data_IF_232705782169
#
_entry.id   IF_232705782169
#
_cell.length_a   1.000
_cell.length_b   1.000
_cell.length_c   1.000
_cell.angle_alpha   90.00
_cell.angle_beta   90.00
_cell.angle_gamma   90.00
#
_symmetry.space_group_name_H-M   'P 1'
#
loop_
_entity.id
_entity.type
_entity.pdbx_description
1 polymer ?
#
# COMPACT_ATOMS: atom_id res chain seq x y z
N UNK A 1 -31.57 -3.63 -44.34
CA UNK A 1 -30.83 -2.34 -43.64
C UNK A 1 -31.27 -1.10 -44.38
N UNK A 2 -32.33 -0.13 -44.00
CA UNK A 2 -32.48 1.26 -44.52
C UNK A 2 -31.04 1.88 -45.24
N UNK A 3 -29.88 1.99 -44.08
CA UNK A 3 -28.71 2.99 -45.36
C UNK A 3 -28.11 1.52 -45.70
N UNK A 4 -27.36 1.04 -45.17
CA UNK A 4 -26.75 0.30 -46.29
C UNK A 4 -27.35 -0.55 -47.39
N UNK A 5 -28.75 -0.85 -47.77
CA UNK A 5 -29.27 -1.68 -48.35
C UNK A 5 -29.00 -3.43 -48.37
N UNK A 6 -28.03 -3.71 -47.21
CA UNK A 6 -28.03 -4.81 -46.89
C UNK A 6 -29.20 -5.78 -46.00
N UNK A 7 -30.10 -7.17 -47.15
CA UNK A 7 -30.61 -7.47 -46.56
C UNK A 7 -30.37 -8.62 -45.57
N UNK A 8 -30.67 -8.37 -43.95
CA UNK A 8 -30.29 -9.20 -42.39
C UNK A 8 -31.63 -10.45 -42.91
N UNK A 9 -30.62 -11.26 -41.88
CA UNK A 9 -31.88 -12.53 -41.75
C UNK A 9 -32.96 -11.97 -40.39
N UNK A 10 -33.99 -12.28 -40.84
CA UNK A 10 -35.07 -12.49 -39.77
C UNK A 10 -34.59 -13.58 -38.34
N UNK A 11 -34.32 -13.28 -37.00
CA UNK A 11 -34.16 -15.11 -36.27
C UNK A 11 -35.48 -14.94 -35.67
N UNK A 12 -36.06 -15.56 -34.81
CA UNK A 12 -37.59 -15.74 -34.45
C UNK A 12 -37.40 -16.52 -33.32
N UNK A 13 -36.04 -16.83 -33.24
CA UNK A 13 -35.62 -18.12 -31.85
C UNK A 13 -34.82 -17.20 -30.77
N UNK A 14 -34.71 -15.99 -30.84
CA UNK A 14 -34.23 -14.37 -30.37
C UNK A 14 -35.09 -13.28 -29.95
N UNK A 15 -34.72 -12.03 -30.24
CA UNK A 15 -35.51 -11.10 -30.28
C UNK A 15 -36.18 -10.66 -31.65
N UNK A 16 -36.13 -11.27 -32.65
CA UNK A 16 -36.30 -10.89 -33.89
C UNK A 16 -35.69 -10.06 -34.94
N UNK A 17 -34.80 -8.81 -34.11
CA UNK A 17 -33.98 -8.04 -34.34
C UNK A 17 -32.03 -8.53 -33.66
N UNK A 18 -32.07 -9.38 -33.40
CA UNK A 18 -30.11 -9.43 -32.97
C UNK A 18 -29.54 -9.15 -33.96
N UNK A 19 -29.66 -9.73 -35.68
CA UNK A 19 -29.23 -9.15 -36.20
C UNK A 19 -29.06 -8.06 -37.34
N UNK A 20 -30.18 -6.97 -36.75
CA UNK A 20 -30.27 -5.61 -36.99
C UNK A 20 -29.17 -5.21 -36.15
N UNK A 21 -28.82 -5.16 -34.76
CA UNK A 21 -28.46 -4.63 -33.43
C UNK A 21 -27.09 -5.01 -33.94
N UNK A 22 -26.30 -6.28 -34.37
CA UNK A 22 -24.99 -6.39 -34.35
C UNK A 22 -24.65 -5.74 -35.67
N UNK A 23 -25.79 -5.79 -36.60
CA UNK A 23 -24.91 -4.86 -38.05
C UNK A 23 -24.95 -3.45 -37.65
N UNK A 24 -25.92 -2.86 -37.00
CA UNK A 24 -25.78 -1.23 -35.99
C UNK A 24 -24.21 -0.91 -35.36
N UNK A 25 -24.23 -1.78 -34.49
CA UNK A 25 -22.94 -1.80 -34.13
C UNK A 25 -21.91 -2.00 -34.77
N UNK A 26 -22.06 -2.74 -35.99
CA UNK A 26 -20.39 -2.69 -37.01
C UNK A 26 -20.53 -1.63 -37.90
N UNK A 27 -21.63 -1.32 -38.24
CA UNK A 27 -21.75 0.05 -39.09
C UNK A 27 -21.65 1.29 -38.44
N UNK A 28 -21.66 1.40 -36.77
CA UNK A 28 -21.46 2.95 -36.36
C UNK A 28 -19.97 2.51 -35.86
N UNK A 29 -19.23 1.50 -36.03
CA UNK A 29 -18.12 1.53 -35.47
C UNK A 29 -16.87 1.89 -36.66
N UNK A 30 -17.76 1.52 -38.10
CA UNK A 30 -16.67 1.66 -39.33
C UNK A 30 -16.47 3.03 -39.38
N UNK A 31 -17.67 4.06 -39.12
CA UNK A 31 -17.58 6.00 -39.61
C UNK A 31 -16.64 6.55 -38.54
N UNK A 32 -15.74 6.30 -37.74
CA UNK A 32 -14.97 6.88 -36.75
C UNK A 32 -13.94 6.36 -36.32
N UNK A 33 -13.49 5.07 -37.11
CA UNK A 33 -11.91 4.36 -36.26
C UNK A 33 -10.90 5.18 -37.09
N UNK A 34 -10.17 6.66 -36.56
CA UNK A 34 -8.83 7.04 -37.20
C UNK A 34 -8.33 5.27 -37.05
N UNK A 35 -8.04 4.97 -37.71
CA UNK A 35 -6.71 3.77 -38.03
C UNK A 35 -5.75 4.44 -37.65
N UNK A 36 -5.25 4.40 -35.97
CA UNK A 36 -3.55 4.75 -35.72
C UNK A 36 -3.00 4.18 -37.02
N UNK A 37 -2.03 4.97 -37.48
CA UNK A 37 -1.31 4.95 -38.44
C UNK A 37 0.26 4.36 -37.60
N UNK A 38 0.31 2.95 -38.46
CA UNK A 38 1.30 2.19 -37.78
C UNK A 38 2.66 2.56 -38.27
N UNK A 39 3.27 3.65 -36.95
CA UNK A 39 4.63 3.92 -36.85
C UNK A 39 5.81 2.81 -37.85
N UNK A 40 6.18 3.51 -38.90
CA UNK A 40 7.34 2.48 -39.47
C UNK A 40 8.29 1.97 -38.68
N UNK A 41 8.92 0.49 -39.03
CA UNK A 41 10.12 0.47 -37.65
C UNK A 41 11.78 1.24 -37.62
N UNK A 42 11.85 1.61 -38.87
CA UNK A 42 13.12 2.66 -38.36
C UNK A 42 13.09 3.57 -38.00
N UNK A 43 11.45 4.04 -37.81
CA UNK A 43 11.34 5.44 -36.64
C UNK A 43 10.71 4.88 -35.00
N UNK A 44 10.55 3.89 -35.22
CA UNK A 44 10.80 3.16 -33.80
C UNK A 44 12.00 3.31 -33.31
N UNK A 45 12.78 2.38 -34.30
CA UNK A 45 14.28 2.21 -33.68
C UNK A 45 15.11 3.81 -32.98
N UNK A 46 14.75 4.45 -33.86
CA UNK A 46 15.21 6.35 -33.68
C UNK A 46 14.64 6.46 -32.69
N UNK A 47 13.21 6.47 -31.78
CA UNK A 47 12.70 6.52 -30.75
C UNK A 47 13.09 5.78 -29.60
N UNK A 48 13.66 4.43 -29.84
CA UNK A 48 14.46 3.65 -28.96
C UNK A 48 15.87 4.34 -28.43
N UNK A 49 16.57 5.18 -29.56
CA UNK A 49 17.45 6.15 -29.52
C UNK A 49 17.83 7.05 -28.36
N UNK A 50 16.66 7.77 -28.93
CA UNK A 50 16.25 8.71 -28.24
C UNK A 50 15.81 8.41 -26.82
N UNK A 51 15.62 7.59 -26.26
CA UNK A 51 15.13 6.90 -24.87
C UNK A 51 16.24 6.47 -24.11
N UNK A 52 17.80 6.08 -24.74
CA UNK A 52 18.58 5.83 -24.59
C UNK A 52 19.33 7.26 -24.02
N UNK A 53 19.43 8.24 -25.17
CA UNK A 53 19.52 9.10 -24.55
C UNK A 53 19.09 10.42 -23.36
N UNK A 54 17.68 9.76 -23.27
CA UNK A 54 17.09 10.42 -22.05
C UNK A 54 17.37 9.75 -20.73
N UNK A 55 18.08 8.30 -20.72
CA UNK A 55 18.97 7.92 -19.64
C UNK A 55 20.49 8.31 -19.54
N UNK A 56 21.21 9.02 -20.51
CA UNK A 56 21.66 9.98 -20.29
C UNK A 56 21.58 11.18 -18.91
N UNK A 57 20.40 11.72 -18.77
CA UNK A 57 20.29 12.14 -17.63
C UNK A 57 20.77 11.54 -16.24
N UNK A 58 20.57 10.59 -16.35
CA UNK A 58 20.31 8.98 -15.25
C UNK A 58 18.95 9.28 -14.55
N UNK A 59 18.19 8.75 -15.46
CA UNK A 59 16.30 8.74 -15.73
C UNK A 59 16.49 7.24 -15.53
N UNK A 60 16.05 6.81 -13.94
CA UNK A 60 15.45 5.59 -14.30
C UNK A 60 14.68 4.55 -15.79
N UNK A 61 14.77 3.33 -16.14
CA UNK A 61 14.21 3.20 -17.27
C UNK A 61 12.95 2.98 -17.31
N UNK A 62 12.31 2.95 -16.41
CA UNK A 62 10.46 2.46 -15.74
C UNK A 62 9.45 4.35 -16.52
N UNK A 63 11.23 5.58 -16.25
CA UNK A 63 10.75 6.24 -17.04
C UNK A 63 9.41 6.67 -18.26
N UNK A 64 10.05 6.19 -19.02
CA UNK A 64 9.39 5.73 -20.45
C UNK A 64 7.84 5.05 -20.14
N UNK A 65 7.57 4.32 -19.42
CA UNK A 65 6.53 3.99 -19.29
C UNK A 65 5.28 4.25 -18.35
N UNK A 66 6.01 5.66 -17.77
CA UNK A 66 5.33 6.36 -17.08
C UNK A 66 4.06 7.05 -17.22
N UNK A 67 2.62 7.03 -16.67
CA UNK A 67 1.79 7.84 -17.25
C UNK A 67 1.75 9.07 -17.43
N UNK A 68 2.74 9.91 -16.45
CA UNK A 68 2.67 11.16 -16.79
C UNK A 68 3.87 11.21 -17.64
N UNK A 69 4.92 10.79 -18.46
CA UNK A 69 5.85 10.60 -19.33
C UNK A 69 5.24 10.30 -20.73
N UNK A 70 3.91 9.33 -20.61
CA UNK A 70 2.88 9.11 -21.73
C UNK A 70 2.51 10.02 -22.02
N UNK A 71 1.54 10.39 -21.42
CA UNK A 71 0.99 11.79 -21.21
C UNK A 71 1.72 13.46 -21.59
N UNK A 72 2.66 13.56 -21.24
CA UNK A 72 3.57 14.65 -21.63
C UNK A 72 4.07 14.48 -23.22
N UNK A 73 4.51 12.95 -23.93
CA UNK A 73 4.62 12.71 -25.08
C UNK A 73 3.95 12.85 -25.80
N UNK A 74 2.72 12.48 -25.64
CA UNK A 74 1.42 13.04 -26.79
C UNK A 74 1.17 13.96 -26.80
N UNK A 75 1.63 15.14 -25.58
CA UNK A 75 0.76 16.61 -25.97
C UNK A 75 2.10 16.98 -27.03
N UNK A 76 3.37 16.40 -26.91
CA UNK A 76 4.25 17.40 -27.44
C UNK A 76 3.83 16.79 -28.67
N UNK A 77 3.44 15.52 -29.28
CA UNK A 77 3.00 15.15 -30.39
C UNK A 77 1.85 16.05 -31.13
N UNK A 78 1.22 16.08 -29.92
CA UNK A 78 -0.03 17.38 -30.50
C UNK A 78 0.16 19.08 -30.59
N UNK A 79 1.35 18.80 -30.22
CA UNK A 79 2.19 20.25 -30.71
C UNK A 79 2.53 20.54 -31.91
N UNK A 80 3.84 19.15 -32.27
CA UNK A 80 3.79 18.81 -33.41
C UNK A 80 2.50 18.68 -34.80
N UNK A 81 1.77 18.03 -34.00
CA UNK A 81 0.62 18.28 -35.44
C UNK A 81 0.01 19.47 -35.49
N UNK A 82 -0.10 20.75 -34.60
CA UNK A 82 -0.87 21.61 -34.86
C UNK A 82 0.00 22.81 -35.19
N UNK A 83 1.17 22.69 -34.77
CA UNK A 83 2.09 24.09 -34.81
C UNK A 83 3.06 23.74 -36.11
N UNK A 84 3.07 22.17 -36.56
CA UNK A 84 4.46 21.75 -37.12
C UNK A 84 5.64 21.86 -36.80
N UNK A 85 6.92 22.16 -37.35
CA UNK A 85 8.13 21.84 -37.31
C UNK A 85 8.38 22.95 -35.95
N UNK A 86 8.10 22.97 -34.82
CA UNK A 86 8.54 23.52 -33.83
C UNK A 86 9.68 23.46 -32.99
N UNK A 87 10.72 24.29 -32.16
CA UNK A 87 11.94 23.64 -31.54
C UNK A 87 11.57 23.00 -30.08
N UNK A 88 11.85 21.69 -29.74
CA UNK A 88 11.43 21.35 -28.14
C UNK A 88 11.98 22.17 -26.97
N UNK A 89 13.00 23.01 -27.08
CA UNK A 89 13.44 23.97 -26.31
C UNK A 89 12.38 25.07 -25.83
N UNK A 90 11.98 25.67 -27.22
CA UNK A 90 10.59 26.86 -27.17
C UNK A 90 9.84 25.67 -26.63
N UNK A 91 8.91 24.48 -26.67
CA UNK A 91 7.93 24.20 -26.10
C UNK A 91 8.03 23.75 -24.17
N UNK A 92 9.06 23.26 -24.19
CA UNK A 92 9.23 22.88 -22.68
C UNK A 92 9.76 24.10 -21.46
N UNK A 93 8.80 24.19 -20.54
CA UNK A 93 8.93 25.28 -19.89
C UNK A 93 10.16 25.03 -19.15
N UNK A 94 10.66 25.80 -18.43
CA UNK A 94 11.84 26.44 -17.72
C UNK A 94 11.68 25.35 -16.19
N UNK A 95 12.49 24.65 -15.20
CA UNK A 95 12.16 24.19 -14.14
C UNK A 95 11.25 24.91 -12.88
N UNK A 96 11.53 26.34 -12.93
CA UNK A 96 10.95 27.23 -11.99
C UNK A 96 9.81 26.83 -12.03
N UNK A 97 8.99 26.84 -13.68
CA UNK A 97 7.97 27.41 -14.05
C UNK A 97 6.95 26.07 -13.45
N UNK A 98 7.51 24.96 -13.98
CA UNK A 98 7.23 23.63 -13.54
C UNK A 98 6.62 23.69 -11.70
N UNK A 99 7.91 24.05 -11.35
CA UNK A 99 7.73 23.65 -9.96
C UNK A 99 6.84 24.84 -9.30
N UNK A 100 6.56 26.51 -9.63
CA UNK A 100 5.38 27.24 -9.32
C UNK A 100 3.95 26.30 -9.85
N UNK A 101 3.99 25.73 -10.32
CA UNK A 101 2.63 25.24 -11.34
C UNK A 101 2.48 24.18 -10.54
N UNK A 102 3.26 23.49 -9.66
CA UNK A 102 3.15 22.20 -8.96
C UNK A 102 2.73 22.88 -8.20
N UNK A 103 2.95 23.83 -6.87
CA UNK A 103 2.41 24.61 -5.85
C UNK A 103 1.40 24.80 -6.45
N UNK A 104 0.67 25.70 -7.00
CA UNK A 104 -0.12 26.31 -7.52
C UNK A 104 -1.67 25.23 -7.44
N UNK A 105 -0.97 24.13 -8.42
CA UNK A 105 -1.79 23.08 -8.66
C UNK A 105 -2.34 22.42 -7.30
N UNK A 106 -1.18 22.20 -5.89
CA UNK A 106 -1.14 21.44 -4.95
C UNK A 106 -2.33 22.05 -3.63
N UNK A 107 -1.92 23.75 -4.30
CA UNK A 107 -2.75 24.70 -3.43
C UNK A 107 -4.46 24.51 -4.02
N UNK A 108 -4.47 24.73 -4.80
CA UNK A 108 -5.68 24.75 -5.92
C UNK A 108 -6.39 22.94 -5.12
N UNK A 109 -5.93 22.09 -5.25
CA UNK A 109 -6.50 21.17 -5.24
C UNK A 109 -6.83 20.92 -3.23
N UNK A 110 -5.94 21.11 -2.58
CA UNK A 110 -6.22 21.55 -0.88
C UNK A 110 -7.32 22.41 -0.66
N UNK A 111 -7.05 23.26 -1.53
CA UNK A 111 -8.47 24.23 -0.99
C UNK A 111 -10.24 23.66 -1.83
N UNK A 112 -9.78 22.85 -2.48
CA UNK A 112 -11.09 21.58 -2.64
C UNK A 112 -11.33 20.89 -1.83
N UNK A 113 -10.32 20.12 -1.35
CA UNK A 113 -10.15 18.90 -1.14
C UNK A 113 -10.38 19.07 1.00
N UNK A 114 -10.13 19.68 1.18
CA UNK A 114 -10.25 20.25 2.55
C UNK A 114 -11.51 20.56 2.92
N UNK A 115 -12.27 21.44 2.35
CA UNK A 115 -13.42 21.58 2.43
C UNK A 115 -14.86 20.31 2.74
N UNK A 116 -14.13 19.70 0.94
CA UNK A 116 -14.87 18.26 1.68
C UNK A 116 -14.70 17.37 2.69
N UNK A 117 -13.67 17.51 3.22
CA UNK A 117 -13.19 16.28 4.22
C UNK A 117 -13.83 16.94 5.58
N UNK A 118 -14.07 18.13 5.79
CA UNK A 118 -14.52 19.14 6.62
C UNK A 118 -16.35 18.84 7.49
N UNK A 119 -16.91 18.99 5.80
CA UNK A 119 -18.40 18.63 5.64
C UNK A 119 -18.80 17.16 6.22
N UNK A 120 -17.68 16.09 5.32
CA UNK A 120 -17.88 14.33 6.14
C UNK A 120 -17.67 14.59 7.40
N UNK A 121 -16.82 15.70 8.13
CA UNK A 121 -16.98 15.31 9.50
C UNK A 121 -17.85 16.24 10.15
N UNK A 122 -18.38 17.11 9.70
CA UNK A 122 -19.97 18.20 10.18
C UNK A 122 -21.14 16.98 10.26
N UNK A 123 -20.80 15.79 9.08
CA UNK A 123 -22.16 14.68 8.62
C UNK A 123 -22.16 13.62 9.68
N UNK A 124 -21.40 13.89 10.91
CA UNK A 124 -21.51 12.69 12.28
C UNK A 124 -20.65 11.28 11.28
N UNK A 125 -20.18 11.48 9.87
CA UNK A 125 -19.73 10.59 9.65
C UNK A 125 -17.59 10.51 9.95
N UNK A 126 -17.01 9.22 10.90
CA UNK A 126 -15.96 9.67 10.61
C UNK A 126 -14.60 9.27 9.93
N UNK A 127 -13.78 10.29 10.16
CA UNK A 127 -12.48 9.76 8.92
C UNK A 127 -11.27 9.34 9.42
N UNK A 128 -10.98 8.38 8.91
CA UNK A 128 -9.54 7.41 9.19
C UNK A 128 -8.76 8.51 8.73
N UNK A 129 -7.62 8.75 9.61
CA UNK A 129 -6.27 9.29 9.24
C UNK A 129 -4.93 8.51 9.69
N UNK A 130 -3.57 8.11 8.74
CA UNK A 130 -2.99 7.49 9.42
C UNK A 130 -1.50 8.44 9.26
N UNK A 131 -0.95 8.28 10.37
CA UNK A 131 0.12 9.03 10.09
C UNK A 131 1.90 8.15 10.50
N UNK A 132 2.53 8.43 9.29
CA UNK A 132 3.90 8.10 9.43
C UNK A 132 5.48 9.13 9.69
N UNK A 133 6.17 8.53 10.46
CA UNK A 133 7.11 9.22 10.80
C UNK A 133 8.37 8.48 10.38
N UNK A 134 9.35 9.25 9.65
CA UNK A 134 10.83 8.46 9.09
C UNK A 134 11.70 9.38 9.40
N UNK A 135 13.06 9.03 9.44
CA UNK A 135 14.24 9.63 9.41
C UNK A 135 15.17 9.01 7.65
N UNK A 136 14.97 10.37 7.26
CA UNK A 136 16.15 10.02 6.27
C UNK A 136 17.62 9.90 6.60
N UNK A 137 18.19 8.76 6.48
CA UNK A 137 19.45 8.74 7.54
C UNK A 137 20.62 8.81 6.72
N UNK A 138 20.49 9.87 5.57
CA UNK A 138 21.55 10.44 4.96
C UNK A 138 21.37 11.50 5.23
N UNK A 139 20.30 12.51 4.94
CA UNK A 139 20.76 13.93 5.24
C UNK A 139 20.31 14.14 7.27
N UNK A 140 19.83 13.50 7.75
CA UNK A 140 19.25 13.11 8.71
C UNK A 140 18.40 14.59 9.10
N UNK A 141 17.25 14.27 8.12
CA UNK A 141 16.08 14.79 8.12
C UNK A 141 15.38 14.01 8.66
N UNK A 142 13.70 14.87 9.21
CA UNK A 142 13.10 13.82 9.86
C UNK A 142 11.65 14.24 9.25
N UNK A 143 10.79 13.63 8.55
CA UNK A 143 9.88 13.63 7.62
C UNK A 143 8.49 13.23 8.48
N UNK A 144 7.42 13.69 8.43
CA UNK A 144 6.10 13.54 9.04
C UNK A 144 5.37 13.43 7.53
N UNK A 145 4.29 12.48 7.79
CA UNK A 145 3.16 12.24 6.35
C UNK A 145 1.88 12.16 7.39
N UNK A 146 1.19 12.45 6.85
CA UNK A 146 -0.93 12.50 7.15
C UNK A 146 -1.08 12.57 5.95
N UNK A 147 -1.75 11.03 5.89
CA UNK A 147 -2.64 10.67 5.12
C UNK A 147 -4.41 10.01 5.29
N UNK A 148 -5.33 11.02 4.60
CA UNK A 148 -6.22 10.54 4.88
C UNK A 148 -7.30 10.11 4.39
N UNK A 149 -7.96 8.99 4.94
CA UNK A 149 -8.79 7.66 4.45
C UNK A 149 -10.56 8.36 4.69
N UNK A 150 -11.06 8.33 3.33
CA UNK A 150 -12.55 8.77 4.16
C UNK A 150 -13.44 7.79 2.52
N UNK A 151 -15.00 7.90 2.97
CA UNK A 151 -15.73 7.80 1.36
C UNK A 151 -16.51 9.31 1.56
N UNK A 152 -16.75 9.00 -0.04
CA UNK A 152 -17.36 9.74 -0.31
C UNK A 152 -19.11 9.96 -0.21
N UNK A 153 -19.70 10.42 -0.48
CA UNK A 153 -21.37 10.25 -0.56
C UNK A 153 -21.69 9.48 -1.11
N UNK A 154 -21.14 9.01 -2.44
CA UNK A 154 -21.25 7.96 -3.39
C UNK A 154 -20.82 6.56 -3.22
N UNK A 155 -20.51 6.34 -2.22
CA UNK A 155 -19.67 5.21 -1.31
C UNK A 155 -18.48 4.53 -2.05
N UNK A 156 -17.55 5.94 -2.51
CA UNK A 156 -15.99 5.85 -2.93
C UNK A 156 -15.01 5.53 -1.72
N UNK A 157 -14.61 4.70 -1.49
CA UNK A 157 -12.94 4.86 -0.51
C UNK A 157 -12.35 5.72 -1.43
N UNK A 158 -11.38 6.65 -0.84
CA UNK A 158 -10.64 7.81 -1.24
C UNK A 158 -9.66 7.35 0.10
N UNK A 159 -7.71 6.83 -0.31
CA UNK A 159 -7.06 7.53 0.43
C UNK A 159 -6.32 9.09 -0.56
N UNK A 160 -5.59 10.04 0.93
CA UNK A 160 -5.08 11.10 -0.35
C UNK A 160 -3.88 11.67 1.01
N UNK A 161 -2.66 11.36 0.26
CA UNK A 161 -1.75 12.02 1.13
C UNK A 161 -2.29 13.49 1.56
N UNK A 162 -2.51 14.52 2.52
CA UNK A 162 -2.80 15.60 2.98
C UNK A 162 -1.29 16.12 3.14
N UNK A 163 -0.51 15.75 3.50
CA UNK A 163 1.01 16.25 3.49
C UNK A 163 2.09 15.31 3.83
N UNK A 164 3.01 15.47 3.41
CA UNK A 164 4.81 15.57 3.94
C UNK A 164 5.56 16.41 4.29
N UNK A 165 5.56 16.73 5.58
CA UNK A 165 6.32 17.90 5.92
C UNK A 165 7.66 17.29 6.95
N UNK A 166 8.64 18.32 6.55
CA UNK A 166 9.61 18.39 7.62
C UNK A 166 9.70 18.57 9.02
N UNK A 167 9.47 17.32 10.10
CA UNK A 167 9.58 17.58 11.41
C UNK A 167 11.06 18.69 12.28
N UNK A 168 10.46 19.65 12.85
CA UNK A 168 11.82 21.03 13.06
C UNK A 168 13.12 19.57 13.26
N UNK A 169 14.54 20.26 12.51
CA UNK A 169 15.47 20.09 13.18
C UNK A 169 16.05 20.10 14.76
N UNK A 170 15.76 21.42 15.26
CA UNK A 170 16.16 21.77 16.88
C UNK A 170 15.11 21.44 17.55
N UNK A 171 14.08 20.27 17.21
CA UNK A 171 13.00 19.44 18.23
C UNK A 171 13.08 18.41 18.61
N UNK A 172 13.19 17.96 19.85
CA UNK A 172 12.85 16.15 20.16
C UNK A 172 11.99 15.96 19.76
N UNK A 173 12.03 14.99 19.38
CA UNK A 173 10.59 14.29 18.88
C UNK A 173 9.46 13.72 20.31
N UNK A 174 9.53 14.13 20.87
CA UNK A 174 8.74 13.89 22.11
C UNK A 174 7.46 14.20 21.89
N UNK A 175 6.16 13.13 22.20
CA UNK A 175 4.87 13.23 21.94
C UNK A 175 4.27 14.59 22.24
N UNK A 176 4.97 15.31 22.92
CA UNK A 176 4.33 16.69 23.41
C UNK A 176 4.42 17.49 21.61
N UNK A 177 5.51 17.78 21.10
CA UNK A 177 6.21 18.34 19.78
C UNK A 177 5.54 17.77 18.80
N UNK A 178 5.33 16.46 18.41
CA UNK A 178 4.87 15.84 17.56
C UNK A 178 3.27 15.94 17.66
N UNK A 179 2.41 15.89 18.85
CA UNK A 179 1.41 16.69 18.73
C UNK A 179 1.07 18.19 18.31
N UNK A 180 1.67 19.14 18.58
CA UNK A 180 2.34 20.14 18.31
C UNK A 180 2.37 20.59 16.77
N UNK A 181 2.94 19.61 16.20
CA UNK A 181 3.52 20.07 14.88
C UNK A 181 2.46 19.26 13.95
N UNK A 182 1.48 18.47 14.43
CA UNK A 182 0.43 17.43 13.80
C UNK A 182 -0.50 18.92 14.04
N UNK A 183 -1.05 19.31 15.03
CA UNK A 183 -2.01 20.23 14.91
C UNK A 183 -1.72 21.65 14.12
N UNK A 184 -0.47 22.15 14.66
CA UNK A 184 -0.40 23.06 13.56
C UNK A 184 -0.29 22.80 11.86
N UNK A 185 0.27 21.31 11.22
CA UNK A 185 0.19 21.17 10.17
C UNK A 185 -2.00 21.20 9.40
N UNK A 186 -2.43 20.56 10.48
CA UNK A 186 -3.95 20.55 10.22
C UNK A 186 -4.71 21.62 10.16
N UNK A 187 -4.51 21.89 11.55
CA UNK A 187 -5.20 23.40 11.76
C UNK A 187 -4.70 24.36 10.74
N UNK A 188 -3.57 24.66 11.20
CA UNK A 188 -3.03 26.00 10.46
C UNK A 188 -2.34 26.04 9.57
N UNK A 189 -2.01 25.28 8.54
CA UNK A 189 -1.62 24.63 7.20
C UNK A 189 -2.55 24.45 6.54
N UNK A 190 -3.26 23.50 6.75
CA UNK A 190 -4.57 22.73 5.99
C UNK A 190 -5.52 23.46 5.76
N UNK A 191 -6.01 23.75 7.41
CA UNK A 191 -7.32 24.63 7.77
C UNK A 191 -8.39 23.76 8.12
N UNK A 192 -7.96 22.71 8.59
CA UNK A 192 -9.38 21.40 9.86
C UNK A 192 -9.82 22.20 10.32
N UNK A 193 -10.93 22.33 11.05
CA UNK A 193 -11.69 23.04 12.34
C UNK A 193 -10.77 21.68 13.32
N UNK A 194 -10.52 22.50 14.68
CA UNK A 194 -10.10 21.32 15.78
C UNK A 194 -10.89 21.30 16.41
N UNK A 195 -12.15 21.33 16.28
CA UNK A 195 -13.00 20.72 16.68
C UNK A 195 -13.47 19.34 16.26
N UNK A 196 -13.22 19.47 15.06
CA UNK A 196 -13.18 18.19 14.41
C UNK A 196 -12.74 16.80 14.38
N UNK A 197 -11.17 17.09 14.81
CA UNK A 197 -10.16 16.41 15.23
C UNK A 197 -10.39 15.36 16.23
N UNK A 198 -11.34 15.24 17.56
CA UNK A 198 -12.00 14.45 18.03
C UNK A 198 -12.63 13.53 17.26
N UNK A 199 -13.54 13.82 16.00
CA UNK A 199 -13.68 12.26 14.94
C UNK A 199 -13.30 12.04 14.33
N UNK A 200 -11.92 11.78 14.22
CA UNK A 200 -11.04 11.32 12.83
C UNK A 200 -10.49 9.97 14.19
N UNK A 201 -10.52 9.04 13.55
CA UNK A 201 -9.83 7.58 14.06
C UNK A 201 -8.32 7.88 13.66
N UNK A 202 -7.35 7.96 14.49
CA UNK A 202 -6.27 7.60 13.68
C UNK A 202 -5.48 5.99 14.25
N UNK A 203 -4.67 6.11 12.90
CA UNK A 203 -4.15 4.76 13.35
C UNK A 203 -2.42 4.61 13.04
N UNK A 204 -2.14 4.61 13.92
CA UNK A 204 -0.83 4.69 14.31
C UNK A 204 0.72 3.61 14.52
N UNK A 205 1.28 3.48 14.41
CA UNK A 205 2.86 2.24 14.83
C UNK A 205 2.64 2.74 16.46
N UNK A 206 2.98 1.75 17.22
CA UNK A 206 3.18 1.61 18.55
C UNK A 206 4.25 2.11 19.16
N UNK A 207 4.79 3.12 18.29
CA UNK A 207 5.96 4.10 18.85
C UNK A 207 5.42 5.25 20.13
N UNK A 208 6.30 4.90 21.37
CA UNK A 208 5.70 5.49 22.61
C UNK A 208 5.65 6.96 22.32
N UNK A 209 6.00 7.81 21.29
CA UNK A 209 6.34 9.01 21.23
C UNK A 209 5.04 9.47 20.60
N UNK A 210 4.80 8.68 19.45
CA UNK A 210 3.15 8.98 18.67
C UNK A 210 1.80 8.69 19.09
N UNK A 211 2.15 7.53 20.20
CA UNK A 211 1.17 7.02 21.08
C UNK A 211 0.70 7.86 22.39
N UNK A 212 1.91 8.90 22.32
CA UNK A 212 1.51 9.74 23.82
C UNK A 212 1.11 11.28 23.20
N UNK A 213 1.41 11.13 21.83
CA UNK A 213 1.00 12.63 21.32
C UNK A 213 -0.59 12.49 20.94
N UNK A 214 -0.97 11.23 19.94
CA UNK A 214 -2.06 11.22 20.07
C UNK A 214 -3.29 10.35 21.23
N UNK A 215 -2.70 10.18 22.16
CA UNK A 215 -3.38 9.96 23.33
C UNK A 215 -4.63 10.88 23.89
N UNK A 216 -5.09 11.63 23.73
CA UNK A 216 -6.46 12.41 23.24
C UNK A 216 -6.98 12.00 22.64
N UNK A 217 -6.90 11.20 21.31
CA UNK A 217 -7.52 11.17 20.28
C UNK A 217 -7.87 9.73 20.21
N UNK A 218 -8.69 9.21 19.16
CA UNK A 218 -9.73 7.70 19.27
C UNK A 218 -8.46 7.38 18.13
N UNK A 219 -7.77 6.27 18.65
CA UNK A 219 -6.29 5.96 18.04
C UNK A 219 -6.77 4.21 17.49
N UNK A 220 -6.44 4.16 16.67
CA UNK A 220 -6.29 2.03 16.12
C UNK A 220 -4.56 1.63 15.92
N UNK A 221 -4.16 0.55 16.32
CA UNK A 221 -3.02 0.43 16.59
C UNK A 221 -2.66 -0.30 14.93
N UNK A 222 -1.47 0.66 13.98
CA UNK A 222 -1.41 -0.35 12.75
C UNK A 222 -0.88 -1.76 12.66
N UNK A 223 -1.90 -2.55 12.04
CA UNK A 223 -1.48 -3.85 12.33
C UNK A 223 -0.52 -4.32 11.08
N UNK A 224 0.03 -3.34 9.94
CA UNK A 224 1.20 -4.11 9.72
C UNK A 224 2.70 -3.94 10.97
N UNK A 225 2.61 -3.12 11.44
CA UNK A 225 3.47 -2.81 12.27
C UNK A 225 3.21 -3.21 13.57
N UNK A 226 2.35 -3.95 13.86
CA UNK A 226 2.10 -5.02 14.99
C UNK A 226 2.48 -6.17 14.91
N UNK A 227 2.21 -6.66 13.16
CA UNK A 227 2.31 -7.99 12.64
C UNK A 227 4.13 -8.13 12.83
N UNK A 228 4.62 -7.14 12.35
CA UNK A 228 6.48 -7.08 12.44
C UNK A 228 6.74 -6.96 13.52
N UNK A 229 6.31 -6.46 14.99
CA UNK A 229 6.26 -6.59 16.26
C UNK A 229 6.60 -7.82 16.57
N UNK A 230 5.44 -8.90 16.26
CA UNK A 230 5.08 -10.13 16.37
C UNK A 230 5.81 -10.91 16.40
N UNK A 231 6.68 -10.92 14.85
CA UNK A 231 7.50 -11.49 14.16
C UNK A 231 8.88 -11.85 14.77
N UNK A 232 8.81 -10.20 15.57
CA UNK A 232 10.61 -10.10 15.65
C UNK A 232 10.45 -10.71 16.88
N UNK A 233 9.82 -10.39 17.90
CA UNK A 233 9.39 -10.86 19.31
C UNK A 233 9.78 -12.48 19.34
N UNK A 234 8.62 -13.18 18.24
CA UNK A 234 8.31 -14.67 18.30
C UNK A 234 10.11 -15.12 17.14
N UNK A 235 10.84 -14.41 16.34
CA UNK A 235 12.20 -14.77 16.12
C UNK A 235 13.29 -14.07 16.68
N UNK A 236 12.74 -13.26 18.18
CA UNK A 236 13.95 -12.91 18.54
C UNK A 236 15.23 -13.87 19.12
N UNK A 237 16.18 -13.11 19.11
CA UNK A 237 17.17 -14.55 19.47
C UNK A 237 17.69 -13.94 20.93
N UNK A 238 17.01 -13.73 21.77
CA UNK A 238 16.66 -13.92 23.50
C UNK A 238 16.13 -15.22 23.87
N UNK A 239 14.70 -15.33 23.61
CA UNK A 239 14.14 -16.61 23.56
C UNK A 239 14.21 -17.77 22.59
N UNK A 240 14.62 -17.38 21.17
CA UNK A 240 14.93 -18.66 20.53
C UNK A 240 16.22 -19.34 20.54
N UNK A 241 17.07 -18.45 20.69
CA UNK A 241 18.57 -19.16 21.03
C UNK A 241 18.69 -20.54 22.22
N UNK A 242 17.92 -20.48 23.21
CA UNK A 242 17.80 -21.55 24.34
C UNK A 242 17.06 -22.92 23.13
N UNK A 243 15.92 -22.61 22.68
CA UNK A 243 14.78 -23.51 22.11
C UNK A 243 15.53 -24.00 20.91
N UNK A 244 15.45 -23.19 19.95
CA UNK A 244 15.71 -23.35 18.70
C UNK A 244 16.86 -22.49 17.65
N UNK A 245 18.26 -22.69 18.42
CA UNK A 245 19.29 -21.88 17.96
C UNK A 245 19.77 -22.14 16.60
N UNK A 246 19.54 -23.00 15.64
CA UNK A 246 19.42 -23.26 14.21
C UNK A 246 18.56 -21.91 13.32
N UNK A 247 17.02 -21.61 13.84
CA UNK A 247 17.02 -20.81 13.23
C UNK A 247 17.31 -19.32 13.55
N UNK A 248 18.00 -18.84 14.72
CA UNK A 248 18.42 -17.59 14.57
C UNK A 248 19.57 -17.38 14.11
N UNK A 249 20.64 -18.67 14.17
CA UNK A 249 21.68 -18.51 13.55
C UNK A 249 21.67 -18.53 11.71
N UNK A 250 20.02 -19.26 11.33
CA UNK A 250 20.11 -19.19 9.29
C UNK A 250 19.90 -17.81 9.30
N UNK A 251 19.09 -17.12 9.98
CA UNK A 251 18.17 -15.67 10.25
C UNK A 251 20.07 -14.84 10.11
N UNK A 252 20.63 -14.84 10.80
CA UNK A 252 21.94 -14.33 11.20
C UNK A 252 22.68 -13.89 9.80
N UNK A 253 22.97 -15.69 9.87
CA UNK A 253 24.03 -15.80 8.80
C UNK A 253 23.61 -15.83 7.45
N UNK A 254 21.81 -15.52 7.36
CA UNK A 254 21.57 -15.09 5.88
C UNK A 254 21.82 -13.52 5.90
N UNK A 255 21.40 -12.80 6.99
CA UNK A 255 21.44 -11.03 7.01
C UNK A 255 23.28 -11.24 6.24
N UNK A 256 24.16 -11.60 7.04
CA UNK A 256 25.79 -11.42 6.81
C UNK A 256 25.63 -12.10 5.33
N UNK A 257 25.47 -12.73 4.98
CA UNK A 257 25.49 -13.58 3.49
C UNK A 257 25.15 -12.12 2.86
N UNK A 258 23.86 -11.64 3.15
CA UNK A 258 23.56 -10.63 1.66
C UNK A 258 24.25 -9.55 1.89
N UNK A 259 24.63 -8.86 3.14
CA UNK A 259 25.37 -8.09 3.28
C UNK A 259 27.19 -7.93 2.37
N UNK A 260 27.28 -9.31 2.70
CA UNK A 260 28.83 -9.35 1.98
C UNK A 260 28.20 -9.63 0.24
N UNK A 261 27.31 -10.60 -0.17
CA UNK A 261 26.51 -10.35 -1.50
C UNK A 261 26.82 -8.87 -2.30
N UNK A 262 26.21 -7.96 -1.41
CA UNK A 262 25.97 -6.56 -1.63
C UNK A 262 27.44 -5.60 -1.62
N UNK A 263 28.15 -5.99 -0.89
CA UNK A 263 29.32 -5.06 -0.80
C UNK A 263 30.60 -5.77 -1.79
N UNK A 264 30.27 -6.95 -2.30
CA UNK A 264 31.22 -7.78 -2.91
C UNK A 264 30.97 -7.31 -4.70
N UNK A 265 31.23 -7.78 -5.46
CA UNK A 265 31.29 -7.91 -6.84
C UNK A 265 30.26 -9.18 -7.32
N UNK A 266 29.53 -10.20 -6.72
CA UNK A 266 28.73 -10.84 -6.62
C UNK A 266 27.69 -10.64 -6.94
N UNK A 267 26.65 -9.44 -6.32
CA UNK A 267 25.26 -9.52 -6.63
C UNK A 267 25.33 -9.05 -8.60
N UNK A 268 26.27 -8.35 -9.24
CA UNK A 268 25.94 -8.30 -10.49
C UNK A 268 25.89 -10.04 -11.36
N UNK A 269 26.49 -10.75 -10.59
CA UNK A 269 26.59 -12.07 -11.51
C UNK A 269 25.83 -13.25 -11.24
N UNK A 270 24.77 -13.13 -10.53
CA UNK A 270 23.51 -13.49 -10.09
C UNK A 270 22.37 -13.15 -10.99
N UNK A 271 21.46 -14.25 -11.27
CA UNK A 271 20.24 -13.93 -12.06
C UNK A 271 19.67 -13.24 -11.75
N UNK A 272 19.39 -12.94 -10.01
CA UNK A 272 18.56 -12.51 -9.30
C UNK A 272 19.05 -10.91 -8.80
N UNK A 273 18.15 -10.07 -8.66
CA UNK A 273 18.66 -8.89 -7.77
C UNK A 273 18.67 -9.18 -6.25
N UNK A 274 19.39 -8.97 -5.39
CA UNK A 274 19.85 -9.63 -4.08
C UNK A 274 18.69 -8.61 -3.37
N UNK A 275 18.55 -9.12 -2.45
CA UNK A 275 17.70 -8.09 -1.06
C UNK A 275 18.37 -8.62 0.37
N UNK A 276 18.64 -7.23 0.82
CA UNK A 276 19.40 -6.88 1.89
C UNK A 276 18.03 -6.98 2.83
N UNK A 277 18.52 -7.86 4.47
CA UNK A 277 17.46 -7.62 5.07
C UNK A 277 17.48 -6.68 5.72
N UNK A 278 16.56 -5.78 5.86
CA UNK A 278 16.58 -4.27 6.82
C UNK A 278 16.22 -4.63 8.18
N UNK A 279 16.73 -3.48 8.91
CA UNK A 279 16.61 -3.78 10.29
C UNK A 279 15.09 -3.74 11.15
N UNK A 280 14.66 -2.76 10.65
CA UNK A 280 12.76 -2.28 11.01
C UNK A 280 11.64 -3.15 10.43
N UNK A 281 11.78 -3.59 9.40
CA UNK A 281 10.45 -4.39 8.75
C UNK A 281 10.66 -5.65 8.30
N UNK A 282 9.64 -6.65 9.17
CA UNK A 282 10.12 -7.68 8.91
C UNK A 282 10.08 -8.66 7.34
N UNK A 283 8.69 -7.83 6.67
CA UNK A 283 8.70 -8.14 5.26
C UNK A 283 10.11 -8.46 4.60
N UNK A 284 11.14 -7.54 4.30
CA UNK A 284 12.66 -7.66 4.32
C UNK A 284 13.40 -8.97 4.91
N UNK A 285 12.80 -9.60 5.82
CA UNK A 285 13.55 -11.11 6.11
C UNK A 285 12.79 -12.08 5.32
N UNK A 286 11.40 -11.93 4.86
CA UNK A 286 10.77 -12.71 4.02
C UNK A 286 11.52 -13.09 2.60
N UNK A 287 11.62 -11.46 2.13
CA UNK A 287 12.22 -11.40 0.92
C UNK A 287 13.89 -11.80 0.60
N UNK A 288 14.38 -11.54 1.67
CA UNK A 288 16.14 -11.95 1.92
C UNK A 288 15.67 -13.44 1.84
N UNK A 289 15.28 -14.21 2.86
CA UNK A 289 15.19 -15.36 2.61
C UNK A 289 14.54 -16.22 1.80
N UNK A 290 13.69 -15.58 0.81
CA UNK A 290 13.36 -15.98 -0.48
C UNK A 290 13.99 -15.92 -1.54
N UNK A 291 14.84 -14.87 -0.91
CA UNK A 291 15.90 -14.48 -2.07
C UNK A 291 17.33 -15.52 -2.40
N UNK A 292 17.88 -15.66 -1.21
CA UNK A 292 18.24 -17.13 -1.21
C UNK A 292 18.20 -18.50 -1.47
N UNK A 293 16.63 -18.25 -1.30
CA UNK A 293 16.74 -19.90 -1.52
C UNK A 293 15.85 -20.13 -3.08
N UNK A 294 15.69 -18.58 -3.08
CA UNK A 294 15.16 -19.07 -5.25
C UNK A 294 16.67 -19.14 -5.87
N UNK A 295 18.22 -18.76 -5.38
CA UNK A 295 19.05 -18.97 -5.87
C UNK A 295 20.89 -19.57 -5.33
N UNK A 296 19.87 -20.47 -4.35
CA UNK A 296 20.94 -21.23 -3.51
C UNK A 296 21.84 -21.81 -4.11
N UNK A 297 21.94 -22.58 -4.79
CA UNK A 297 22.97 -23.38 -6.13
C UNK A 297 23.88 -21.83 -6.64
N UNK A 298 23.28 -21.05 -7.35
CA UNK A 298 24.13 -20.49 -8.11
C UNK A 298 25.17 -19.23 -6.77
N UNK A 299 24.63 -19.27 -5.99
CA UNK A 299 25.48 -18.34 -5.12
C UNK A 299 26.13 -19.01 -4.37
N UNK A 300 25.73 -20.62 -3.67
CA UNK A 300 27.38 -21.07 -3.28
C UNK A 300 27.91 -21.74 -4.01
N UNK A 301 27.85 -22.00 -5.27
CA UNK A 301 28.65 -22.16 -6.24
C UNK A 301 29.68 -21.16 -6.35
N UNK A 302 29.21 -20.03 -6.60
CA UNK A 302 29.71 -18.73 -6.55
C UNK A 302 30.92 -18.61 -5.62
N UNK A 303 30.30 -18.87 -4.48
CA UNK A 303 31.19 -18.66 -2.98
C UNK A 303 32.27 -19.46 -2.98
N UNK A 304 32.19 -20.70 -3.47
CA UNK A 304 33.01 -21.73 -3.66
C UNK A 304 34.05 -21.60 -4.77
N UNK A 305 33.66 -21.20 -5.85
CA UNK A 305 34.43 -20.30 -6.79
C UNK A 305 35.89 -19.70 -5.99
N UNK A 306 35.41 -19.02 -4.74
CA UNK A 306 35.78 -17.87 -4.51
C UNK A 306 36.74 -18.29 -3.06
N UNK A 307 36.51 -19.39 -2.49
CA UNK A 307 36.58 -20.23 -1.27
C UNK A 307 36.05 -19.42 0.08
N UNK A 308 34.57 -18.97 -0.38
CA UNK A 308 34.14 -18.14 1.18
C UNK A 308 32.65 -19.11 1.05
N UNK A 309 32.85 -20.35 0.75
CA UNK A 309 31.64 -21.55 0.59
C UNK A 309 31.25 -21.42 2.18
N UNK A 310 32.10 -21.43 3.46
CA UNK A 310 31.85 -21.18 5.16
C UNK A 310 30.65 -20.69 5.39
N UNK A 311 30.11 -19.30 4.43
CA UNK A 311 29.44 -18.32 4.61
C UNK A 311 28.28 -18.77 4.31
N UNK A 312 27.85 -20.35 4.05
CA UNK A 312 26.74 -20.97 3.85
C UNK A 312 26.75 -21.85 5.06
N UNK A 313 28.11 -21.85 5.87
CA UNK A 313 27.61 -22.47 7.05
C UNK A 313 26.40 -22.27 7.98
N UNK A 314 25.51 -23.65 8.76
CA UNK A 314 24.39 -22.91 9.28
C UNK A 314 23.36 -22.51 8.49
N UNK A 315 23.50 -22.38 7.33
CA UNK A 315 22.11 -21.75 6.27
C UNK A 315 21.67 -22.90 5.85
N UNK A 316 20.69 -23.94 6.32
CA UNK A 316 20.52 -25.28 6.20
C UNK A 316 19.36 -25.35 4.68
N UNK A 317 19.08 -25.86 3.53
CA UNK A 317 17.99 -25.44 2.94
C UNK A 317 16.93 -25.90 3.12
N UNK A 318 16.75 -26.81 4.24
CA UNK A 318 15.29 -27.31 4.79
C UNK A 318 15.26 -26.34 5.84
N UNK A 319 15.73 -25.63 6.73
CA UNK A 319 15.79 -24.73 7.58
C UNK A 319 15.62 -23.10 6.79
N UNK A 320 15.71 -23.37 5.91
CA UNK A 320 15.46 -21.88 5.16
C UNK A 320 14.11 -21.92 4.12
N UNK A 321 14.04 -23.03 4.06
CA UNK A 321 12.95 -23.69 3.71
C UNK A 321 11.41 -23.38 4.00
N UNK A 322 11.36 -24.17 5.65
CA UNK A 322 10.84 -23.79 6.38
C UNK A 322 10.52 -22.52 6.64
N UNK A 323 11.40 -21.43 6.72
CA UNK A 323 11.17 -19.99 7.46
C UNK A 323 10.77 -19.42 6.71
N UNK A 324 10.70 -19.39 5.51
CA UNK A 324 10.07 -18.94 4.07
C UNK A 324 9.21 -19.50 3.89
N UNK A 325 8.73 -20.53 4.27
CA UNK A 325 7.00 -21.10 4.11
C UNK A 325 6.16 -20.59 5.34
N UNK A 326 7.25 -20.51 6.77
CA UNK A 326 6.16 -20.05 8.03
C UNK A 326 6.35 -18.83 7.89
N UNK A 327 7.04 -17.76 7.06
CA UNK A 327 6.76 -16.46 7.06
C UNK A 327 6.08 -16.09 5.92
N UNK A 328 5.53 -16.57 5.35
CA UNK A 328 4.79 -15.95 3.75
C UNK A 328 3.82 -15.81 4.12
N UNK A 329 2.72 -16.36 5.09
CA UNK A 329 1.62 -15.82 5.41
C UNK A 329 1.34 -14.15 6.44
N UNK A 330 2.65 -14.24 7.17
CA UNK A 330 2.14 -13.06 7.38
C UNK A 330 3.32 -11.59 6.49
N UNK A 331 4.02 -11.90 5.80
CA UNK A 331 4.53 -11.48 4.17
C UNK A 331 3.09 -10.98 3.78
N UNK A 332 2.32 -12.13 3.33
CA UNK A 332 1.05 -11.79 2.62
C UNK A 332 -0.42 -11.09 3.14
N UNK A 333 -0.19 -11.00 4.84
CA UNK A 333 -1.30 -10.65 5.40
C UNK A 333 -0.58 -8.86 5.75
N UNK A 334 0.64 -8.59 5.79
CA UNK A 334 1.09 -7.18 5.63
C UNK A 334 1.58 -6.44 4.44
N UNK A 335 1.46 -7.29 3.13
CA UNK A 335 0.69 -6.83 1.69
C UNK A 335 -0.48 -6.36 1.69
N UNK A 336 -1.49 -7.23 1.90
CA UNK A 336 -3.14 -6.87 2.11
C UNK A 336 -3.47 -5.83 2.99
N UNK A 337 -2.94 -5.70 3.76
CA UNK A 337 -3.40 -4.96 4.71
C UNK A 337 -2.78 -3.54 5.03
N UNK A 338 -2.00 -3.40 3.89
CA UNK A 338 -1.28 -2.04 3.54
C UNK A 338 -1.97 -1.04 2.63
N UNK A 339 -2.91 -2.34 1.81
CA UNK A 339 -3.60 -1.34 0.65
C UNK A 339 -4.75 0.18 0.81
N UNK A 340 -4.74 0.65 0.24
CA UNK A 340 -4.87 2.11 0.15
C UNK A 340 -5.80 1.93 -0.35
N UNK A 341 -6.30 1.26 -1.76
CA UNK A 341 -7.38 1.69 -2.83
C UNK A 341 -8.51 0.76 -2.43
N UNK A 342 -8.80 0.18 -1.01
CA UNK A 342 -9.81 -0.63 -0.82
C UNK A 342 -9.93 -0.88 0.87
N UNK A 343 -10.88 -0.98 1.19
CA UNK A 343 -11.37 -1.01 2.57
C UNK A 343 -10.54 -2.26 3.61
N UNK A 344 -9.57 -2.46 4.05
CA UNK A 344 -8.33 -3.13 5.05
C UNK A 344 -8.97 -3.63 6.51
N UNK A 345 -9.78 -3.21 6.89
CA UNK A 345 -10.22 -2.51 8.23
C UNK A 345 -10.71 -4.22 8.45
N UNK A 346 -11.92 -4.89 7.87
CA UNK A 346 -12.43 -5.97 8.35
C UNK A 346 -11.84 -7.27 7.65
N UNK A 347 -10.80 -7.25 7.00
CA UNK A 347 -9.64 -8.12 6.76
C UNK A 347 -8.55 -8.76 8.14
N UNK A 348 -8.59 -7.80 8.68
CA UNK A 348 -7.57 -8.20 9.79
C UNK A 348 -7.82 -9.05 11.02
N UNK A 349 -9.56 -9.18 11.13
CA UNK A 349 -9.88 -10.47 11.79
C UNK A 349 -9.60 -11.92 11.02
N UNK A 350 -9.62 -11.49 9.51
CA UNK A 350 -9.79 -12.78 8.91
C UNK A 350 -7.96 -13.21 8.69
N UNK A 351 -7.37 -12.42 8.73
CA UNK A 351 -5.62 -12.57 8.80
C UNK A 351 -5.38 -13.03 10.08
N UNK A 352 -5.92 -12.42 10.80
CA UNK A 352 -5.64 -12.88 12.38
C UNK A 352 -6.22 -14.36 12.68
N UNK A 353 -7.18 -14.84 12.00
CA UNK A 353 -7.05 -16.08 12.42
C UNK A 353 -7.10 -17.21 11.47
N UNK A 354 -6.28 -16.63 10.05
CA UNK A 354 -5.42 -17.64 9.27
C UNK A 354 -4.56 -17.64 10.02
N UNK A 355 -3.97 -16.88 10.85
CA UNK A 355 -2.26 -16.55 11.08
C UNK A 355 -2.05 -17.63 12.36
N UNK A 356 -3.29 -17.20 13.16
CA UNK A 356 -3.87 -18.09 14.25
C UNK A 356 -3.63 -19.90 14.40
N UNK A 357 -4.31 -20.01 13.22
CA UNK A 357 -4.18 -21.45 12.64
C UNK A 357 -2.68 -21.68 12.40
N UNK A 358 -2.12 -21.39 11.38
CA UNK A 358 -1.10 -21.21 10.89
C UNK A 358 -0.09 -21.63 12.06
N UNK A 359 0.29 -20.56 13.15
CA UNK A 359 0.91 -21.01 14.69
C UNK A 359 0.04 -21.90 15.40
N UNK A 360 -0.78 -23.47 15.07
CA UNK A 360 -0.59 -24.09 15.93
C UNK A 360 0.28 -25.57 15.33
N UNK A 361 0.96 -26.07 16.55
CA UNK A 361 1.88 -27.12 16.73
C UNK A 361 1.32 -28.07 15.30
N UNK A 362 2.37 -28.64 14.19
CA UNK A 362 1.72 -29.67 13.66
C UNK A 362 2.39 -30.81 14.11
N UNK A 363 1.40 -31.66 13.78
CA UNK A 363 2.30 -33.14 14.06
C UNK A 363 3.25 -33.96 13.44
N UNK A 364 3.53 -32.96 12.80
CA UNK A 364 5.04 -33.43 11.43
C UNK A 364 5.76 -31.94 12.00
N UNK A 365 5.76 -31.14 12.97
CA UNK A 365 6.93 -30.23 13.11
C UNK A 365 8.24 -31.18 14.25
N UNK A 366 8.97 -30.41 13.80
CA UNK A 366 10.20 -30.74 14.39
C UNK A 366 9.95 -29.90 15.98
N UNK A 367 11.10 -30.38 16.98
CA UNK A 367 10.84 -29.35 18.64
C UNK A 367 11.03 -28.32 17.94
N UNK A 368 12.59 -27.78 16.91
CA UNK A 368 12.79 -26.28 16.58
C UNK A 368 11.60 -25.57 15.95
N UNK A 369 10.95 -26.41 14.83
CA UNK A 369 9.44 -25.94 14.35
C UNK A 369 8.20 -25.47 15.45
N UNK A 370 7.53 -26.62 16.39
CA UNK A 370 6.92 -25.99 17.32
C UNK A 370 6.76 -24.69 17.75
N UNK A 371 8.23 -24.76 18.32
CA UNK A 371 8.57 -23.37 18.75
C UNK A 371 8.49 -22.12 18.36
N UNK A 372 8.70 -22.08 17.20
CA UNK A 372 8.44 -20.82 16.36
C UNK A 372 7.01 -20.64 16.12
N UNK A 373 6.44 -21.79 16.00
CA UNK A 373 4.48 -21.54 15.48
C UNK A 373 4.63 -21.15 17.23
N UNK A 374 4.74 -20.81 18.05
CA UNK A 374 4.18 -20.45 19.53
C UNK A 374 4.24 -18.73 19.37
N UNK A 375 3.37 -18.22 18.81
CA UNK A 375 2.92 -16.91 18.31
C UNK A 375 1.98 -16.21 20.08
N UNK A 376 2.61 -14.99 20.45
CA UNK A 376 1.90 -14.24 21.76
C UNK A 376 0.61 -13.99 21.32
N UNK A 377 -0.41 -13.79 22.35
CA UNK A 377 -1.69 -13.09 21.74
C UNK A 377 -1.56 -11.65 21.39
N UNK A 378 -2.43 -11.80 20.12
CA UNK A 378 -2.95 -9.97 19.61
C UNK A 378 -4.15 -9.88 20.09
N UNK A 379 -3.98 -8.65 20.03
CA UNK A 379 -4.93 -7.89 20.38
C UNK A 379 -6.26 -7.04 19.00
N UNK A 380 -7.21 -7.62 19.29
CA UNK A 380 -8.03 -6.85 18.52
C UNK A 380 -9.19 -6.04 18.96
N UNK A 381 -8.99 -4.60 18.27
CA UNK A 381 -10.21 -3.63 18.38
C UNK A 381 -11.34 -3.97 18.16
N UNK A 382 -12.34 -3.90 18.61
CA UNK A 382 -14.12 -3.56 18.27
C UNK A 382 -13.86 -2.90 16.94
N UNK A 383 -13.39 -2.02 16.54
CA UNK A 383 -13.80 -1.96 15.26
C UNK A 383 -13.20 -2.58 14.31
N UNK A 384 -12.18 -3.68 14.51
CA UNK A 384 -12.14 -4.46 13.63
C UNK A 384 -13.23 -5.55 13.42
N UNK A 385 -13.95 -5.93 14.64
CA UNK A 385 -14.88 -6.60 14.33
C UNK A 385 -16.29 -6.15 13.98
N UNK A 386 -16.52 -4.73 14.19
CA UNK A 386 -17.70 -4.05 13.73
C UNK A 386 -17.55 -3.87 12.01
N UNK A 387 -16.30 -3.71 11.65
CA UNK A 387 -15.84 -3.78 10.47
C UNK A 387 -15.75 -4.83 9.55
N UNK A 388 -16.16 -6.43 10.44
CA UNK A 388 -16.08 -7.50 9.61
C UNK A 388 -17.47 -7.73 9.68
N UNK A 389 -18.49 -7.32 10.57
CA UNK A 389 -19.98 -7.96 10.24
C UNK A 389 -20.70 -6.75 9.43
N UNK A 390 -20.08 -5.38 9.02
CA UNK A 390 -20.91 -4.76 8.36
C UNK A 390 -20.35 -5.25 6.56
N UNK A 391 -19.58 -6.28 6.84
CA UNK A 391 -19.26 -6.92 5.62
C UNK A 391 -20.04 -7.88 5.35
N UNK A 392 -21.26 -8.23 4.09
CA UNK A 392 -22.38 -9.04 4.24
C UNK A 392 -22.08 -10.82 3.92
N UNK A 393 -20.74 -10.61 3.49
CA UNK A 393 -20.10 -11.92 3.33
C UNK A 393 -19.57 -12.93 4.95
N UNK A 394 -19.01 -11.81 5.51
CA UNK A 394 -19.12 -12.66 6.80
C UNK A 394 -19.61 -11.78 8.11
N UNK A 395 -20.76 -11.50 8.13
CA UNK A 395 -21.48 -10.75 8.94
C UNK A 395 -22.10 -11.83 10.11
N UNK A 396 -22.48 -12.52 9.71
CA UNK A 396 -22.05 -13.43 10.37
C UNK A 396 -21.46 -14.29 11.91
N UNK A 397 -20.13 -13.83 11.75
CA UNK A 397 -18.94 -13.70 12.59
C UNK A 397 -18.58 -14.54 13.08
N UNK A 398 -19.00 -16.25 12.18
CA UNK A 398 -18.76 -17.34 12.20
C UNK A 398 -17.37 -17.63 13.10
N UNK A 399 -16.35 -17.02 13.11
CA UNK A 399 -14.95 -17.31 13.94
C UNK A 399 -14.84 -16.41 15.13
N UNK A 400 -15.78 -15.54 15.76
CA UNK A 400 -15.88 -15.29 17.07
C UNK A 400 -16.80 -16.47 17.95
N UNK A 401 -15.90 -16.56 19.03
CA UNK A 401 -17.33 -17.32 20.17
C UNK A 401 -18.34 -16.66 20.24
N UNK A 402 -19.64 -17.31 20.79
CA UNK A 402 -20.98 -16.83 20.50
C UNK A 402 -20.81 -15.01 21.83
N UNK A 403 -19.94 -15.22 22.60
CA UNK A 403 -19.65 -14.11 23.22
C UNK A 403 -19.40 -13.22 23.07
N UNK A 404 -18.09 -13.00 22.37
CA UNK A 404 -17.99 -11.55 21.31
C UNK A 404 -18.81 -11.57 19.90
N UNK A 405 -19.45 -12.59 19.60
CA UNK A 405 -20.71 -11.99 18.55
C UNK A 405 -21.57 -10.78 19.57
N UNK A 406 -22.30 -11.34 20.30
CA UNK A 406 -22.56 -10.70 21.21
C UNK A 406 -22.50 -9.37 21.67
N UNK A 407 -21.29 -9.24 22.24
CA UNK A 407 -20.57 -7.91 22.19
C UNK A 407 -20.37 -7.28 21.28
N UNK A 408 -19.88 -7.84 19.96
CA UNK A 408 -20.34 -7.50 18.66
C UNK A 408 -21.79 -6.44 18.58
N UNK A 409 -23.24 -7.26 18.52
CA UNK A 409 -24.06 -7.01 18.34
C UNK A 409 -24.56 -5.69 18.93
N UNK A 410 -24.40 -5.84 20.79
CA UNK A 410 -24.64 -4.69 21.34
C UNK A 410 -23.93 -3.48 21.20
N UNK A 411 -23.08 -3.94 21.28
CA UNK A 411 -21.90 -2.37 20.38
C UNK A 411 -22.80 -1.94 19.27
N UNK A 412 -22.73 -2.12 18.11
CA UNK A 412 -23.48 -2.07 16.42
C UNK A 412 -25.15 -1.50 17.04
N UNK A 413 -25.86 -2.10 17.90
CA UNK A 413 -26.95 -1.18 18.54
C UNK A 413 -26.62 0.29 19.15
N UNK A 414 -25.87 0.00 19.92
CA UNK A 414 -25.87 1.14 20.59
C UNK A 414 -25.05 2.47 19.40
N UNK A 415 -24.59 1.89 18.69
CA UNK A 415 -24.20 2.96 17.86
C UNK A 415 -25.02 3.52 16.95
N UNK A 416 -26.07 2.28 16.18
CA UNK A 416 -27.18 2.77 15.68
C UNK A 416 -27.88 3.49 16.57
N UNK A 417 -28.43 3.82 17.36
CA UNK A 417 -29.12 3.90 18.89
C UNK A 417 -28.44 5.87 19.22
N UNK A 418 -27.32 5.65 19.13
CA UNK A 418 -26.31 7.25 18.72
C UNK A 418 -26.56 7.80 17.58
N UNK A 419 -26.89 6.98 16.77
CA UNK A 419 -26.94 7.85 15.13
C UNK A 419 -28.38 8.56 14.78
N UNK A 420 -29.05 7.36 15.20
CA UNK A 420 -31.28 8.06 15.56
C UNK A 420 -31.46 8.53 16.30
N UNK A 421 -30.47 8.92 17.46
CA UNK A 421 -30.91 10.41 18.40
C UNK A 421 -30.51 11.64 18.00
N UNK A 422 -29.59 11.39 17.14
CA UNK A 422 -29.29 13.04 16.21
C UNK A 422 -30.08 13.03 15.16
N UNK A 423 -30.62 12.79 14.33
CA UNK A 423 -31.53 12.79 13.64
C UNK A 423 -33.15 12.21 13.81
N UNK A 424 -33.95 12.99 14.60
CA UNK A 424 -35.37 12.63 14.16
C UNK A 424 -36.34 14.34 14.74
N UNK A 425 -35.57 15.22 14.66
CA UNK A 425 -36.29 16.38 14.49
C UNK A 425 -37.11 16.68 13.36
N UNK A 426 -38.11 16.16 13.10
CA UNK A 426 -39.48 15.83 12.00
C UNK A 426 -39.25 17.48 11.44
N UNK A 427 -39.19 17.32 10.14
CA UNK A 427 -39.66 19.30 9.65
C UNK A 427 -40.91 19.03 9.88
N UNK A 428 -41.24 20.01 10.93
CA UNK A 428 -43.07 20.30 10.87
C UNK A 428 -43.21 20.77 9.80
N UNK A 429 -44.47 20.09 8.58
CA UNK A 429 -45.10 20.09 7.98
C UNK A 429 -46.12 21.23 8.70
N UNK A 430 -45.90 22.66 7.80
CA UNK A 430 -46.66 23.64 7.82
C UNK A 430 -48.34 23.41 7.43
N UNK A 431 -48.99 23.50 8.21
CA UNK A 431 -50.67 23.60 8.14
C UNK A 431 -50.82 25.46 8.11
#
# INVERSE_FOLDING_TARGET
>A
CKYCKTLLKYDSKKTGNSSLQQHAEKSYMTSFVQSEKKILLPKKSEITDKCVTLLQDIRPFETVSGKGFIELAQELINVGATYGRVSASSVLPHPSTISRRCRDIAEQKRKELIPQINDILLSDVSVGMTTDMWTDDYRKIHYMAVTCHYVTPDFKFKARVLATSMFPLEEAKTGENIRHELLKLLVNTLGFDPSNLNKIVWVIDQGANIVLALRPYKCLNCQDHFLNTVLRHGLDSKELTCEAPDVEETIHNAKSLMKYVKQSSLAPQLPKTVIQMGETRFSTVYETLNSILEIYHELHKKLEERGESYRFENIAPDMLQFLVSFIQPFYEAQRELEGDEYPTLSLVILWFEKLKRHCQPLSSDTPVQAVVRLLKKVEIHDLHKIALFLWPKFNQLQMLSNHEREEVYSEVRRLIENFTGAEYQHPQSNI
#
